data_IF_175768398005
#
_entry.id   IF_175768398005
#
_cell.length_a   1.000
_cell.length_b   1.000
_cell.length_c   1.000
_cell.angle_alpha   90.00
_cell.angle_beta   90.00
_cell.angle_gamma   90.00
#
_symmetry.space_group_name_H-M   'P 1'
#
loop_
_entity.id
_entity.type
_entity.pdbx_description
1 polymer ?
#
# COMPACT_ATOMS: atom_id res chain seq x y z
N UNK A 1 -4.71 12.06 -16.62
CA UNK A 1 -4.64 12.40 -15.54
C UNK A 1 -5.91 11.22 -14.28
N UNK A 2 -5.80 10.47 -13.62
CA UNK A 2 -6.44 9.89 -12.83
C UNK A 2 -6.92 10.03 -11.40
N UNK A 3 -7.92 10.07 -11.09
CA UNK A 3 -8.23 10.53 -9.79
C UNK A 3 -7.62 9.24 -8.35
N UNK A 4 -6.96 9.57 -7.86
CA UNK A 4 -6.76 8.55 -6.63
C UNK A 4 -7.46 8.77 -5.59
N UNK A 5 -8.50 7.38 -5.18
CA UNK A 5 -9.20 7.54 -4.42
C UNK A 5 -8.71 6.43 -3.14
N UNK A 6 -9.00 6.89 -1.88
CA UNK A 6 -8.80 6.05 -0.75
C UNK A 6 -9.83 5.70 -0.05
N UNK A 7 -9.80 4.14 0.05
CA UNK A 7 -10.90 3.45 0.54
C UNK A 7 -10.53 2.97 1.51
N UNK A 8 -11.26 2.53 2.74
CA UNK A 8 -11.27 1.34 3.92
C UNK A 8 -12.10 -0.07 3.01
N UNK A 9 -11.28 -1.11 3.68
CA UNK A 9 -12.20 -2.20 2.98
C UNK A 9 -12.35 -2.98 4.61
N UNK A 10 -14.05 -3.04 4.21
CA UNK A 10 -14.69 -3.45 5.73
C UNK A 10 -16.08 -4.44 5.51
N UNK A 11 -16.01 -5.73 5.71
CA UNK A 11 -17.19 -6.31 5.67
C UNK A 11 -17.46 -6.66 3.92
N UNK A 12 -16.52 -6.55 3.22
CA UNK A 12 -16.70 -6.74 1.78
C UNK A 12 -17.37 -5.53 0.83
N UNK A 13 -16.94 -4.01 1.41
CA UNK A 13 -17.87 -2.55 1.09
C UNK A 13 -15.94 -2.19 1.45
N UNK A 14 -16.22 -1.65 0.01
CA UNK A 14 -15.11 -0.51 -0.14
C UNK A 14 -15.75 0.91 0.26
N UNK A 15 -14.96 1.38 1.62
CA UNK A 15 -16.09 2.39 2.15
C UNK A 15 -14.62 3.80 1.30
N UNK A 16 -15.04 5.02 0.67
CA UNK A 16 -14.60 5.70 0.71
C UNK A 16 -13.76 6.33 1.57
N UNK A 17 -12.35 7.23 2.18
CA UNK A 17 -12.72 8.06 3.45
C UNK A 17 -13.13 9.24 3.41
N UNK A 18 -13.23 9.50 1.74
CA UNK A 18 -13.58 11.26 1.60
C UNK A 18 -15.03 10.77 0.82
N UNK A 19 -15.77 11.94 0.95
CA UNK A 19 -17.05 11.93 -0.09
C UNK A 19 -16.95 11.67 -1.76
N UNK A 20 -17.45 10.58 -2.48
CA UNK A 20 -16.62 10.54 -3.75
C UNK A 20 -18.74 10.62 -4.06
N UNK A 21 -18.56 11.88 -5.45
CA UNK A 21 -19.32 11.99 -6.62
C UNK A 21 -18.78 11.67 -8.03
N UNK A 22 -19.26 10.64 -7.88
CA UNK A 22 -19.09 10.01 -9.13
C UNK A 22 -20.47 9.83 -10.04
N UNK A 23 -20.88 10.02 -11.12
CA UNK A 23 -21.73 9.59 -11.86
C UNK A 23 -22.09 8.41 -11.77
N UNK A 24 -23.30 7.57 -11.88
CA UNK A 24 -23.66 6.38 -11.96
C UNK A 24 -23.06 5.63 -13.08
N UNK A 25 -22.83 4.71 -13.05
CA UNK A 25 -21.95 3.68 -13.96
C UNK A 25 -20.49 3.97 -14.58
N UNK A 26 -19.58 4.95 -13.40
CA UNK A 26 -18.25 5.04 -13.61
C UNK A 26 -18.07 3.86 -13.90
N UNK A 27 -16.88 3.34 -14.63
CA UNK A 27 -15.48 2.54 -14.34
C UNK A 27 -14.81 2.98 -13.65
N UNK A 28 -14.32 2.04 -12.48
CA UNK A 28 -13.08 2.68 -11.80
C UNK A 28 -12.28 1.16 -11.93
N UNK A 29 -11.07 1.51 -12.00
CA UNK A 29 -9.81 0.54 -11.50
C UNK A 29 -9.87 0.64 -9.97
N UNK A 30 -9.55 -0.87 -9.60
CA UNK A 30 -8.98 -0.80 -8.17
C UNK A 30 -7.58 -1.32 -8.00
N UNK A 31 -6.86 -0.57 -7.69
CA UNK A 31 -5.50 -1.15 -7.28
C UNK A 31 -4.86 -1.25 -5.80
N UNK A 32 -4.86 -2.64 -5.72
CA UNK A 32 -4.65 -2.88 -4.44
C UNK A 32 -2.98 -3.35 -4.05
N UNK A 33 -2.73 -2.04 -3.57
CA UNK A 33 -1.14 -2.37 -2.97
C UNK A 33 -1.04 -3.34 -1.91
N UNK A 34 0.27 -4.13 -2.26
CA UNK A 34 0.81 -4.83 -1.29
C UNK A 34 1.24 -4.13 0.10
N UNK A 35 0.89 -5.49 1.02
CA UNK A 35 1.10 -4.82 2.55
C UNK A 35 2.40 -4.44 2.93
N UNK A 36 3.29 -3.80 2.67
CA UNK A 36 4.86 -3.76 3.57
C UNK A 36 4.94 -5.43 4.13
N UNK A 37 4.58 -5.38 5.10
CA UNK A 37 4.41 -7.29 5.31
C UNK A 37 4.45 -8.15 4.60
N UNK A 38 3.27 -7.90 3.80
CA UNK A 38 3.07 -8.89 2.67
C UNK A 38 4.71 -8.68 1.21
N UNK A 39 5.40 -7.69 0.91
CA UNK A 39 6.08 -7.23 0.43
C UNK A 39 7.55 -7.71 0.89
N UNK A 40 7.55 -8.23 2.47
CA UNK A 40 8.88 -8.36 2.73
C UNK A 40 8.37 -9.88 2.70
N UNK A 41 7.45 -10.99 3.24
CA UNK A 41 7.20 -12.02 2.77
C UNK A 41 7.47 -12.60 1.43
N UNK A 42 7.21 -11.34 0.54
CA UNK A 42 7.68 -12.17 -1.07
C UNK A 42 9.22 -12.28 -1.32
N UNK A 43 10.25 -11.31 -0.21
CA UNK A 43 12.08 -11.09 -0.58
C UNK A 43 12.30 -12.34 1.24
N UNK A 44 11.31 -12.85 1.73
CA UNK A 44 11.57 -14.22 2.22
C UNK A 44 12.77 -14.97 1.68
N UNK A 45 13.89 -15.11 1.48
CA UNK A 45 14.78 -16.50 0.95
C UNK A 45 15.03 -15.67 -0.50
N UNK A 46 14.47 -14.42 -0.94
CA UNK A 46 16.07 -13.77 -2.27
C UNK A 46 17.53 -13.71 -1.38
N UNK A 47 18.19 -14.05 -1.38
CA UNK A 47 19.78 -13.91 -0.89
C UNK A 47 20.41 -12.48 -1.32
N UNK A 48 20.04 -11.55 -0.61
CA UNK A 48 20.07 -10.32 -0.72
C UNK A 48 21.93 -10.16 -0.48
N UNK A 49 22.49 -9.72 -1.77
CA UNK A 49 23.68 -9.38 -1.78
C UNK A 49 24.11 -8.19 -1.07
N UNK A 50 24.14 -7.86 0.22
CA UNK A 50 24.33 -6.76 0.85
C UNK A 50 24.40 -5.16 0.95
N UNK A 51 23.00 -4.85 -0.17
CA UNK A 51 22.96 -3.44 0.15
C UNK A 51 21.34 -3.11 0.59
N UNK A 52 20.41 -4.20 0.68
CA UNK A 52 18.95 -3.91 0.74
C UNK A 52 18.79 -3.93 2.21
N UNK A 53 19.86 -4.84 3.20
CA UNK A 53 19.78 -4.64 4.59
C UNK A 53 20.09 -2.86 5.39
N UNK A 54 21.03 -2.52 4.61
CA UNK A 54 21.20 -1.15 4.92
C UNK A 54 20.27 -0.20 4.71
N UNK A 55 19.52 -0.61 3.53
CA UNK A 55 18.28 0.83 3.37
C UNK A 55 17.38 0.42 4.16
N UNK A 56 16.96 -1.33 4.54
CA UNK A 56 15.89 -1.76 5.51
C UNK A 56 16.01 -0.93 7.03
N UNK A 57 17.66 -1.27 7.47
CA UNK A 57 17.60 -0.87 8.78
C UNK A 57 17.50 0.67 8.97
N UNK A 58 18.17 1.55 7.90
CA UNK A 58 17.48 3.07 8.05
C UNK A 58 16.08 3.16 7.63
N UNK A 59 15.33 2.41 7.27
CA UNK A 59 14.06 2.90 7.29
C UNK A 59 13.35 2.66 8.51
N UNK A 60 13.71 1.45 9.29
CA UNK A 60 13.39 0.47 10.50
C UNK A 60 13.50 1.91 11.81
N UNK A 61 15.08 2.43 11.89
CA UNK A 61 15.61 3.90 12.64
C UNK A 61 15.05 5.15 12.52
N UNK A 62 14.56 5.31 10.88
CA UNK A 62 13.47 6.76 11.06
C UNK A 62 12.16 6.41 11.46
N UNK A 63 11.32 5.18 11.73
CA UNK A 63 10.34 5.42 12.02
C UNK A 63 10.33 5.50 13.83
N UNK A 64 10.90 5.63 14.28
CA UNK A 64 10.94 5.86 16.05
C UNK A 64 11.16 7.37 16.23
N UNK A 65 10.76 8.30 15.59
CA UNK A 65 10.29 9.37 15.57
C UNK A 65 9.13 10.26 14.89
N UNK A 66 7.93 9.08 15.08
CA UNK A 66 6.40 9.98 15.23
C UNK A 66 5.59 8.86 15.66
#
# INVERSE_FOLDING_TARGET
>A
MGTKIIAVYENGVLRPKNRLDLPAGTEVELVILPSLKGLMKLFEGVDVRGDVESALKEARERKLWE
#
